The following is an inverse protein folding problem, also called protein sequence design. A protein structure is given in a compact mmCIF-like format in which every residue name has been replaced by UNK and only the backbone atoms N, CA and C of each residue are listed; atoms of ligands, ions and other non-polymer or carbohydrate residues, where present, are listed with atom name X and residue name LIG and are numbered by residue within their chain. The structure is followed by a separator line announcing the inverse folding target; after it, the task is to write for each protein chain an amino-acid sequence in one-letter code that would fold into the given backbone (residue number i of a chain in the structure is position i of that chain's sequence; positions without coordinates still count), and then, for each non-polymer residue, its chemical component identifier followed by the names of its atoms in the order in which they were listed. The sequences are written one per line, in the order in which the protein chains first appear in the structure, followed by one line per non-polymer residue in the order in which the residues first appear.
data_IF_053891302241
#
_entry.id   IF_053891302241
#
_cell.length_a   1.000
_cell.length_b   1.000
_cell.length_c   1.000
_cell.angle_alpha   90.00
_cell.angle_beta   90.00
_cell.angle_gamma   90.00
#
_symmetry.space_group_name_H-M   'P 1'
#
loop_
_entity.id
_entity.type
_entity.pdbx_description
1 polymer ?
#
# COMPACT_ATOMS: atom_id res chain seq x y z
N UNK A 1 -10.72 15.94 20.63
CA UNK A 1 -11.49 16.35 19.16
C UNK A 1 -12.68 15.63 19.46
N UNK A 2 -14.07 15.95 19.34
CA UNK A 2 -15.21 15.48 19.48
C UNK A 2 -15.41 14.40 18.69
N UNK A 3 -15.94 12.86 19.31
CA UNK A 3 -15.48 11.45 18.55
C UNK A 3 -16.38 11.11 17.28
N UNK A 4 -17.18 12.41 17.14
CA UNK A 4 -18.18 11.76 16.20
C UNK A 4 -16.94 13.06 14.79
N UNK A 5 -16.55 14.07 14.78
CA UNK A 5 -15.83 14.62 13.96
C UNK A 5 -15.02 13.45 13.55
N UNK A 6 -14.01 12.92 14.51
CA UNK A 6 -12.96 12.05 14.23
C UNK A 6 -13.33 10.87 14.26
N UNK A 7 -14.36 10.62 13.59
CA UNK A 7 -15.01 9.22 12.90
C UNK A 7 -15.62 9.61 11.40
N UNK A 8 -15.71 11.18 11.50
CA UNK A 8 -16.14 11.69 9.93
C UNK A 8 -14.75 11.70 9.32
N UNK A 9 -13.83 12.30 10.04
CA UNK A 9 -12.62 12.44 9.63
C UNK A 9 -11.90 10.99 9.06
N UNK A 10 -11.68 9.95 9.75
CA UNK A 10 -11.63 8.37 9.51
C UNK A 10 -12.37 8.11 8.47
N UNK A 11 -13.55 8.31 8.51
CA UNK A 11 -14.76 7.44 7.09
C UNK A 11 -14.09 8.40 5.46
N UNK A 12 -14.04 10.18 5.69
CA UNK A 12 -13.27 10.61 4.62
C UNK A 12 -11.82 9.73 4.09
N UNK A 13 -11.01 9.58 4.97
CA UNK A 13 -9.77 9.30 4.88
C UNK A 13 -9.55 8.30 3.45
N UNK A 14 -10.84 7.35 4.42
CA UNK A 14 -10.92 6.08 3.80
C UNK A 14 -10.94 6.12 2.80
N UNK A 15 -12.16 6.92 2.41
CA UNK A 15 -13.48 7.00 1.14
C UNK A 15 -12.62 7.27 0.18
N UNK A 16 -11.73 8.35 0.28
CA UNK A 16 -10.66 9.30 -0.37
C UNK A 16 -9.34 8.11 -0.84
N UNK A 17 -9.27 7.49 0.02
CA UNK A 17 -7.81 6.53 -0.54
C UNK A 17 -8.57 5.34 -1.49
N UNK A 18 -9.50 4.71 -1.14
CA UNK A 18 -10.59 3.77 -1.94
C UNK A 18 -10.98 4.50 -3.26
N UNK A 19 -11.35 5.94 -3.37
CA UNK A 19 -11.57 6.44 -4.66
C UNK A 19 -10.35 6.62 -5.35
N UNK A 20 -9.11 7.09 -4.94
CA UNK A 20 -7.76 7.22 -5.86
C UNK A 20 -7.24 6.05 -5.96
N UNK A 21 -7.57 4.66 -5.38
CA UNK A 21 -6.76 3.38 -5.56
C UNK A 21 -7.99 3.12 -6.75
N UNK A 22 -9.29 2.95 -6.67
CA UNK A 22 -10.26 2.80 -8.17
C UNK A 22 -9.70 3.84 -8.94
N UNK A 23 -9.74 4.78 -9.10
CA UNK A 23 -9.25 5.92 -10.47
C UNK A 23 -8.39 5.61 -11.01
N UNK A 24 -6.90 5.45 -10.18
CA UNK A 24 -6.27 4.70 -11.01
C UNK A 24 -6.39 3.08 -12.02
N UNK A 25 -6.88 2.49 -10.93
CA UNK A 25 -7.25 1.18 -11.94
C UNK A 25 -8.29 1.49 -13.43
N UNK A 26 -9.32 2.31 -13.31
CA UNK A 26 -9.92 2.76 -13.88
C UNK A 26 -8.97 3.38 -15.27
N UNK A 27 -8.00 4.86 -14.74
CA UNK A 27 -6.83 5.39 -15.75
C UNK A 27 -6.16 4.07 -16.78
N UNK A 28 -5.54 3.31 -16.21
CA UNK A 28 -4.70 2.19 -16.35
C UNK A 28 -5.83 1.57 -17.40
N UNK A 29 -7.20 0.82 -17.27
CA UNK A 29 -8.04 0.32 -17.83
C UNK A 29 -8.36 1.43 -19.29
N UNK A 30 -8.86 2.37 -19.31
CA UNK A 30 -9.03 3.26 -20.46
C UNK A 30 -7.68 3.62 -21.21
N UNK A 31 -6.53 3.70 -20.63
CA UNK A 31 -5.38 3.56 -21.36
C UNK A 31 -5.22 2.33 -22.53
N UNK A 32 -5.75 1.09 -21.77
CA UNK A 32 -5.42 0.06 -22.36
C UNK A 32 -6.58 0.21 -23.77
N UNK A 33 -7.83 0.59 -23.56
CA UNK A 33 -8.59 1.18 -24.58
C UNK A 33 -8.55 2.12 -25.76
N UNK A 34 -7.08 2.81 -25.27
CA UNK A 34 -6.77 3.41 -26.54
C UNK A 34 -7.62 5.26 -26.38
N UNK A 35 -8.41 4.92 -24.62
CA UNK A 35 -9.55 6.72 -24.69
C UNK A 35 -8.28 7.26 -23.83
N UNK A 36 -7.18 8.04 -24.29
CA UNK A 36 -6.40 8.66 -23.90
C UNK A 36 -6.82 10.08 -22.88
N UNK A 37 -7.78 10.49 -22.85
CA UNK A 37 -8.65 11.75 -22.69
C UNK A 37 -8.97 11.17 -21.35
N UNK A 38 -9.83 10.35 -21.13
CA UNK A 38 -10.62 9.19 -20.49
C UNK A 38 -9.47 9.04 -19.37
N UNK A 39 -8.46 8.49 -19.62
CA UNK A 39 -7.35 7.88 -18.42
C UNK A 39 -6.62 9.21 -17.61
N UNK A 40 -6.29 10.33 -18.76
CA UNK A 40 -5.81 11.32 -17.91
C UNK A 40 -7.23 12.26 -17.26
N UNK A 41 -8.03 12.08 -17.38
CA UNK A 41 -9.53 12.54 -16.18
C UNK A 41 -9.15 11.46 -15.15
N UNK A 42 -9.06 10.57 -15.37
CA UNK A 42 -9.23 9.32 -14.02
C UNK A 42 -7.61 9.88 -13.29
N UNK A 43 -6.46 10.05 -13.81
CA UNK A 43 -5.26 10.03 -13.21
C UNK A 43 -5.36 10.82 -12.57
N UNK A 44 -5.80 12.34 -12.99
CA UNK A 44 -6.25 13.83 -12.12
C UNK A 44 -7.38 14.00 -10.89
N UNK A 45 -8.28 12.83 -11.27
CA UNK A 45 -9.07 12.58 -10.17
C UNK A 45 -8.50 12.04 -8.96
N UNK A 46 -7.43 10.72 -9.37
CA UNK A 46 -6.72 9.97 -8.46
C UNK A 46 -6.21 10.75 -7.62
N UNK A 47 -5.29 11.98 -8.56
CA UNK A 47 -4.16 12.38 -7.44
C UNK A 47 -4.88 13.42 -7.03
N UNK A 48 -6.06 14.04 -7.47
CA UNK A 48 -7.26 15.18 -6.46
C UNK A 48 -7.20 14.25 -4.83
N UNK A 49 -7.85 13.18 -5.28
CA UNK A 49 -8.30 12.25 -4.37
C UNK A 49 -7.41 11.49 -2.94
N UNK A 50 -6.39 11.66 -3.10
CA UNK A 50 -4.82 11.12 -2.72
C UNK A 50 -4.73 12.50 -1.80
N UNK A 51 -4.48 13.55 -2.40
CA UNK A 51 -4.80 15.35 -1.56
C UNK A 51 -5.10 14.93 -0.73
N UNK A 52 -6.90 15.17 -0.88
CA UNK A 52 -7.93 15.21 -0.02
C UNK A 52 -7.93 13.39 1.54
N UNK A 53 -7.36 12.60 0.92
CA UNK A 53 -7.23 11.23 1.97
C UNK A 53 -5.96 12.28 2.73
N UNK A 54 -4.79 12.82 2.23
CA UNK A 54 -3.72 13.63 2.75
C UNK A 54 -3.89 14.29 4.04
N UNK A 55 -4.76 15.22 3.34
CA UNK A 55 -5.38 16.01 4.48
C UNK A 55 -5.96 16.12 5.39
N UNK A 56 -6.83 14.89 5.56
CA UNK A 56 -7.70 14.27 6.44
C UNK A 56 -6.71 13.47 7.51
N UNK A 57 -5.73 12.46 6.82
CA UNK A 57 -4.85 12.02 7.69
C UNK A 57 -3.75 12.82 8.77
N UNK A 58 -4.10 14.27 7.87
CA UNK A 58 -2.72 15.21 8.20
C UNK A 58 -3.77 15.84 9.69
N UNK A 59 -4.83 15.81 9.26
CA UNK A 59 -5.86 16.56 10.53
C UNK A 59 -6.11 15.44 11.51
N UNK A 60 -5.89 14.10 11.41
CA UNK A 60 -5.85 13.22 12.20
C UNK A 60 -4.78 12.83 13.25
N UNK A 61 -3.94 13.09 12.80
CA UNK A 61 -2.33 12.30 12.88
C UNK A 61 -1.96 13.74 13.53
N UNK A 62 -2.05 14.81 13.13
CA UNK A 62 -1.36 16.49 13.61
C UNK A 62 -0.33 16.38 12.71
N UNK A 63 0.67 17.06 13.19
CA UNK A 63 1.98 17.77 12.31
C UNK A 63 2.44 16.42 12.30
N UNK A 64 3.43 15.82 11.33
CA UNK A 64 4.17 15.08 10.95
C UNK A 64 5.37 15.26 11.36
N UNK A 65 5.70 14.12 12.05
CA UNK A 65 7.25 14.58 12.94
C UNK A 65 8.58 14.11 11.98
N UNK A 66 9.42 14.51 12.42
CA UNK A 66 11.07 13.96 11.98
C UNK A 66 10.74 12.53 11.10
N UNK A 67 11.39 12.56 9.98
CA UNK A 67 11.52 11.07 9.22
C UNK A 67 11.83 10.09 10.05
N UNK A 68 12.79 9.85 10.92
CA UNK A 68 13.63 9.15 11.99
C UNK A 68 12.70 8.42 13.05
N UNK A 69 11.61 9.21 13.30
CA UNK A 69 10.56 8.71 14.07
C UNK A 69 9.44 7.96 13.40
N UNK A 70 9.14 8.11 11.74
CA UNK A 70 8.71 7.17 11.24
C UNK A 70 8.82 5.99 11.13
N UNK A 71 10.38 5.72 10.85
CA UNK A 71 10.59 4.26 10.79
C UNK A 71 10.12 2.98 11.90
N UNK A 72 9.79 3.77 12.55
CA UNK A 72 9.73 2.86 14.49
C UNK A 72 8.38 2.77 14.30
N UNK A 73 7.82 3.60 14.04
CA UNK A 73 6.06 3.68 13.66
C UNK A 73 6.07 2.49 12.22
N UNK A 74 6.39 2.69 11.25
CA UNK A 74 6.31 1.96 10.10
C UNK A 74 6.46 0.20 10.57
N UNK A 75 7.22 0.34 10.87
CA UNK A 75 8.39 -1.40 11.66
C UNK A 75 6.85 -1.59 12.55
N UNK A 76 6.06 -1.01 13.67
CA UNK A 76 5.39 -1.38 14.39
C UNK A 76 3.85 -1.82 14.05
N UNK A 77 3.60 -0.88 12.82
CA UNK A 77 2.52 -1.06 12.01
C UNK A 77 2.45 -2.72 11.32
N UNK A 78 3.62 -2.64 10.40
CA UNK A 78 3.88 -3.90 9.73
C UNK A 78 3.62 -4.85 10.15
N UNK A 79 4.61 -5.14 11.49
CA UNK A 79 4.76 -6.52 12.24
C UNK A 79 2.90 -6.70 12.94
N UNK A 80 1.99 -5.61 13.29
CA UNK A 80 0.83 -5.85 13.47
C UNK A 80 -0.05 -6.08 13.10
N UNK A 81 0.16 -5.70 11.81
CA UNK A 81 -0.85 -5.85 10.45
C UNK A 81 -0.35 -7.54 10.14
N UNK A 82 0.48 -7.66 10.07
CA UNK A 82 1.27 -9.40 10.06
C UNK A 82 1.03 -10.09 10.45
N UNK A 83 0.60 -9.77 11.74
CA UNK A 83 0.70 -11.03 12.85
C UNK A 83 -1.05 -11.12 13.33
N UNK A 84 -1.58 -10.17 13.30
CA UNK A 84 -2.81 -9.62 13.60
C UNK A 84 -4.28 -9.44 12.94
N UNK A 85 -4.02 -9.07 11.76
CA UNK A 85 -5.32 -8.19 11.05
C UNK A 85 -5.25 -9.28 9.73
N UNK A 86 -4.49 -9.40 9.13
CA UNK A 86 -4.44 -10.30 7.99
C UNK A 86 -4.66 -11.66 8.75
N UNK A 87 -4.13 -12.24 9.44
CA UNK A 87 -4.45 -13.74 9.73
C UNK A 87 -6.03 -13.98 10.39
N UNK A 88 -6.42 -13.01 10.92
CA UNK A 88 -8.03 -12.99 11.08
C UNK A 88 -8.80 -12.99 10.07
N UNK A 89 -8.16 -11.96 8.75
CA UNK A 89 -9.50 -11.57 7.85
C UNK A 89 -8.84 -13.14 6.90
N UNK A 90 -7.84 -13.94 6.79
CA UNK A 90 -7.56 -14.89 6.30
C UNK A 90 -9.06 -16.23 6.95
N UNK A 91 -8.90 -15.99 8.12
CA UNK A 91 -9.53 -16.83 9.18
C UNK A 91 -10.86 -16.74 8.81
N UNK A 92 -11.48 -15.31 8.50
CA UNK A 92 -12.87 -14.95 8.46
C UNK A 92 -13.50 -15.50 6.71
N UNK A 93 -12.77 -15.39 6.28
CA UNK A 93 -12.77 -15.58 4.87
C UNK A 93 -12.27 -17.50 4.42
N UNK A 94 -11.96 -18.05 4.90
CA UNK A 94 -12.19 -19.14 4.94
C UNK A 94 -13.10 -19.62 5.59
N UNK A 95 -13.86 -18.76 6.92
CA UNK A 95 -15.13 -19.65 7.65
C UNK A 95 -16.28 -19.09 6.54
N UNK A 96 -16.16 -17.93 5.59
CA UNK A 96 -17.30 -18.01 4.40
C UNK A 96 -16.97 -18.76 3.40
N UNK A 97 -15.74 -19.77 3.15
CA UNK A 97 -15.67 -20.49 2.41
C UNK A 97 -15.16 -19.63 1.14
N UNK A 98 -14.55 -18.21 0.95
CA UNK A 98 -14.07 -17.65 0.24
C UNK A 98 -12.67 -17.53 -0.35
N UNK A 99 -12.37 -18.80 -0.95
CA UNK A 99 -11.08 -18.88 -1.32
C UNK A 99 -9.95 -17.88 -1.99
N UNK A 100 -10.93 -16.96 -2.56
CA UNK A 100 -10.26 -16.15 -3.41
C UNK A 100 -10.04 -14.95 -2.28
N UNK A 101 -10.55 -14.55 -1.43
CA UNK A 101 -10.07 -13.32 -0.06
C UNK A 101 -9.07 -14.12 0.56
N UNK A 102 -9.33 -15.78 1.15
CA UNK A 102 -8.07 -16.22 1.59
C UNK A 102 -6.77 -15.99 0.99
N UNK A 103 -6.86 -16.33 -0.32
CA UNK A 103 -5.23 -16.19 -0.89
C UNK A 103 -4.97 -14.72 -0.78
N UNK A 104 -6.20 -13.71 -1.15
CA UNK A 104 -5.35 -12.29 -1.32
C UNK A 104 -5.22 -11.92 0.35
N UNK A 105 -5.72 -12.03 1.60
CA UNK A 105 -5.21 -11.88 2.67
C UNK A 105 -3.59 -12.62 2.99
N UNK A 106 -3.37 -13.83 2.27
CA UNK A 106 -2.14 -14.64 2.70
C UNK A 106 -1.36 -14.28 1.69
N UNK A 107 -1.51 -13.49 0.65
CA UNK A 107 -0.49 -12.58 0.16
C UNK A 107 -0.24 -11.14 0.98
N UNK A 108 -1.23 -10.64 1.37
CA UNK A 108 -1.15 -9.34 2.31
C UNK A 108 -0.14 -9.39 3.56
N UNK A 109 -0.46 -10.85 4.09
CA UNK A 109 0.44 -10.67 5.27
C UNK A 109 1.89 -11.06 5.18
N UNK A 110 1.96 -11.69 3.48
CA UNK A 110 3.28 -12.37 3.11
C UNK A 110 4.18 -10.59 2.54
N UNK A 111 3.52 -9.95 2.11
CA UNK A 111 3.78 -8.47 1.56
C UNK A 111 4.45 -7.89 3.17
N UNK A 112 3.56 -7.57 4.06
CA UNK A 112 3.50 -6.69 5.18
C UNK A 112 4.38 -7.49 5.89
N UNK A 113 4.54 -8.94 5.97
CA UNK A 113 6.45 -9.73 6.44
C UNK A 113 7.34 -9.07 6.00
N UNK A 114 7.25 -9.26 4.40
CA UNK A 114 8.46 -8.44 3.50
C UNK A 114 8.87 -7.01 4.13
N UNK A 115 7.76 -6.67 4.03
CA UNK A 115 7.89 -4.38 4.20
C UNK A 115 9.05 -4.73 5.81
N UNK A 116 8.21 -5.52 7.22
CA UNK A 116 8.79 -5.58 8.13
C UNK A 116 10.13 -6.10 7.76
N UNK A 117 10.88 -6.62 7.48
CA UNK A 117 11.83 -7.45 7.41
C UNK A 117 12.63 -6.17 6.62
N UNK A 118 12.27 -5.55 5.38
CA UNK A 118 13.04 -4.05 4.76
C UNK A 118 13.44 -3.52 5.91
N UNK A 119 12.54 -3.16 6.79
CA UNK A 119 12.35 -2.08 7.65
C UNK A 119 13.74 -2.13 8.36
N UNK A 120 13.60 -3.53 9.01
CA UNK A 120 14.93 -4.35 9.81
C UNK A 120 15.73 -3.83 9.48
N UNK A 121 16.17 -4.25 8.49
CA UNK A 121 17.76 -3.89 7.56
C UNK A 121 18.47 -2.96 8.55
N UNK A 122 19.71 -3.28 9.11
CA UNK A 122 20.30 -2.20 10.03
C UNK A 122 20.65 -1.13 9.20
N UNK A 123 20.89 -1.15 7.87
CA UNK A 123 21.40 -0.36 7.58
C UNK A 123 20.64 0.67 6.53
N UNK A 124 18.90 0.56 7.18
CA UNK A 124 17.96 1.20 5.83
C UNK A 124 17.79 2.31 6.06
N UNK A 125 17.79 3.66 5.24
CA UNK A 125 18.00 5.17 5.56
C UNK A 125 19.21 5.78 6.08
N UNK A 126 20.09 4.53 6.07
CA UNK A 126 21.75 5.04 5.89
C UNK A 126 22.52 5.41 4.90
N UNK A 127 22.17 3.80 4.36
CA UNK A 127 23.02 3.79 2.94
C UNK A 127 21.90 4.14 2.24
N UNK A 128 22.48 4.31 0.83
CA UNK A 128 21.33 4.60 -0.46
C UNK A 128 21.28 3.27 -1.16
N UNK A 129 19.93 2.75 -0.64
CA UNK A 129 19.93 1.19 -1.10
C UNK A 129 18.93 2.07 -2.54
N UNK A 130 18.73 0.60 -3.29
CA UNK A 130 17.83 0.87 -4.35
C UNK A 130 16.63 -0.14 -4.06
N UNK A 131 15.35 0.41 -4.15
CA UNK A 131 14.12 -0.39 -4.07
C UNK A 131 13.02 -0.43 -5.31
N UNK A 132 12.77 -1.40 -5.14
CA UNK A 132 12.16 -2.49 -6.38
C UNK A 132 10.79 -2.71 -5.80
N UNK A 133 9.20 -2.48 -6.43
CA UNK A 133 8.10 -2.57 -6.20
C UNK A 133 7.92 -3.54 -7.26
N UNK A 134 7.45 -4.82 -6.51
CA UNK A 134 6.23 -5.88 -7.39
C UNK A 134 5.06 -5.18 -7.88
N UNK A 135 5.04 -4.64 -9.26
CA UNK A 135 3.44 -3.95 -9.46
C UNK A 135 2.33 -4.96 -9.48
N UNK A 136 2.60 -6.39 -9.21
CA UNK A 136 1.36 -7.29 -9.00
C UNK A 136 1.07 -7.63 -7.31
N UNK A 137 1.91 -7.55 -6.42
CA UNK A 137 1.67 -7.62 -5.04
C UNK A 137 1.92 -6.63 -4.15
N UNK A 138 3.28 -5.74 -4.31
CA UNK A 138 3.42 -4.73 -3.51
C UNK A 138 4.75 -5.41 -2.92
N UNK A 139 5.49 -6.14 -3.04
CA UNK A 139 6.66 -6.95 -2.49
C UNK A 139 7.87 -6.23 -3.06
N UNK A 140 8.71 -5.67 -1.67
CA UNK A 140 9.66 -4.82 -2.17
C UNK A 140 11.25 -5.74 -1.99
N UNK A 141 11.86 -5.34 -3.13
CA UNK A 141 13.51 -5.85 -3.00
C UNK A 141 14.01 -4.87 -3.24
N UNK A 142 15.28 -5.22 -2.35
CA UNK A 142 16.13 -4.35 -1.91
C UNK A 142 17.44 -4.28 -3.01
N UNK A 143 18.22 -3.36 -3.05
CA UNK A 143 19.08 -3.48 -4.55
C UNK A 143 19.39 -4.05 -5.54
N UNK A 144 18.34 -5.71 -5.64
CA UNK A 144 18.30 -6.30 -6.75
C UNK A 144 17.11 -6.63 -7.05
N UNK A 145 16.72 -7.07 -8.23
CA UNK A 145 15.17 -8.04 -8.60
C UNK A 145 15.72 -8.74 -8.54
N UNK A 146 14.70 -10.08 -8.07
CA UNK A 146 14.38 -11.19 -7.99
C UNK A 146 14.48 -11.87 -9.45
N UNK A 147 14.50 -13.09 -9.98
CA UNK A 147 13.92 -13.65 -10.98
C UNK A 147 12.96 -13.78 -10.86
N UNK A 148 11.99 -14.12 -9.77
CA UNK A 148 10.53 -14.33 -9.38
C UNK A 148 10.79 -13.53 -8.16
N UNK A 149 9.14 -12.96 -8.22
CA UNK A 149 8.76 -12.81 -7.18
C UNK A 149 8.67 -13.64 -5.74
N UNK A 150 9.30 -13.64 -4.94
CA UNK A 150 8.96 -14.53 -3.81
C UNK A 150 7.45 -14.71 -3.33
N UNK A 151 6.47 -13.74 -3.55
CA UNK A 151 5.18 -13.92 -3.25
C UNK A 151 4.69 -14.16 -3.68
N UNK A 152 4.50 -13.70 -5.50
CA UNK A 152 3.23 -13.70 -6.52
C UNK A 152 3.40 -14.42 -7.69
N UNK A 153 5.25 -15.06 -7.68
CA UNK A 153 5.72 -15.67 -8.71
C UNK A 153 6.39 -14.67 -10.10
N UNK A 154 5.58 -13.45 -10.08
CA UNK A 154 5.67 -12.60 -11.07
C UNK A 154 7.50 -12.45 -11.37
N UNK A 155 7.39 -12.36 -12.99
CA UNK A 155 8.40 -12.12 -13.45
C UNK A 155 9.66 -11.06 -13.55
N UNK A 156 10.80 -10.61 -13.46
CA UNK A 156 11.31 -9.19 -13.38
C UNK A 156 10.80 -7.93 -13.79
N UNK A 157 10.27 -7.83 -14.95
CA UNK A 157 9.95 -6.84 -16.08
C UNK A 157 8.37 -6.23 -14.76
N UNK A 158 8.05 -6.72 -14.44
CA UNK A 158 6.92 -6.26 -13.14
C UNK A 158 7.46 -5.65 -12.10
N UNK A 159 8.70 -5.53 -12.00
CA UNK A 159 8.94 -4.85 -10.59
C UNK A 159 9.65 -3.41 -11.37
N UNK A 160 9.18 -2.38 -10.35
CA UNK A 160 9.39 -1.02 -10.83
C UNK A 160 10.10 -0.39 -9.86
N UNK A 161 11.39 0.49 -10.43
CA UNK A 161 12.32 1.44 -9.06
C UNK A 161 11.14 2.24 -8.21
N UNK A 162 11.44 2.40 -7.04
CA UNK A 162 10.82 3.27 -5.99
C UNK A 162 11.20 4.71 -6.75
N UNK A 163 10.51 5.79 -6.38
CA UNK A 163 11.22 7.22 -7.24
C UNK A 163 10.70 7.75 -6.15
N UNK A 164 11.57 8.56 -5.44
CA UNK A 164 11.44 9.61 -4.45
C UNK A 164 10.96 11.02 -4.67
#
# INVERSE_FOLDING_TARGET
MPDELESRMKLALAAESARAARNRLYAAKAKKEGQLPLAKLMTAMAAGEQISARRALIYLRGKIGQAAAHLEALRGQKESVAAHEYPAGRQAARSAGDRSAEAAFAQFEKVSRNHAAVLDNPDIGAADHEFYVCQVCGYIALDAVPEKCPVCGAVPERFKPAKA
#
